data_IF_569824295377
#
_entry.id   IF_569824295377
#
_cell.length_a   1.000
_cell.length_b   1.000
_cell.length_c   1.000
_cell.angle_alpha   90.00
_cell.angle_beta   90.00
_cell.angle_gamma   90.00
#
_symmetry.space_group_name_H-M   'P 1'
#
loop_
_entity.id
_entity.type
_entity.pdbx_description
1 polymer ?
#
# COMPACT_ATOMS: atom_id res chain seq x y z
N UNK A 1 -25.98 8.26 4.84
CA UNK A 1 -24.94 7.61 4.26
C UNK A 1 -23.65 8.57 4.91
N UNK A 2 -23.16 7.98 6.14
CA UNK A 2 -21.81 7.91 6.66
C UNK A 2 -20.58 7.59 6.32
N UNK A 3 -20.15 9.10 6.04
CA UNK A 3 -18.92 9.23 6.09
C UNK A 3 -17.67 8.86 6.65
N UNK A 4 -17.36 7.45 6.16
CA UNK A 4 -16.13 6.52 6.87
C UNK A 4 -14.60 6.88 6.69
N UNK A 5 -14.11 7.91 7.44
CA UNK A 5 -13.26 7.73 7.71
C UNK A 5 -11.91 8.45 7.21
N UNK A 6 -12.40 10.12 7.06
CA UNK A 6 -10.97 10.86 6.81
C UNK A 6 -10.34 11.13 8.34
N UNK A 7 -9.03 10.82 8.67
CA UNK A 7 -8.88 11.68 9.97
C UNK A 7 -8.40 12.83 9.29
N UNK A 8 -9.10 13.93 8.67
CA UNK A 8 -8.67 15.20 8.96
C UNK A 8 -8.22 16.04 10.20
N UNK A 9 -7.31 16.37 10.61
CA UNK A 9 -6.77 16.83 11.49
C UNK A 9 -7.99 18.52 11.74
N UNK A 10 -8.01 19.10 13.10
CA UNK A 10 -8.75 20.20 12.73
C UNK A 10 -8.25 21.42 12.06
N UNK A 11 -7.49 21.66 11.05
CA UNK A 11 -6.57 22.40 10.51
C UNK A 11 -7.15 21.97 8.95
N UNK A 12 -7.69 20.55 8.73
CA UNK A 12 -7.93 20.55 6.97
C UNK A 12 -6.54 19.60 7.05
N UNK A 13 -5.88 18.89 7.37
CA UNK A 13 -4.66 18.15 7.03
C UNK A 13 -4.87 17.03 7.23
N UNK A 14 -4.89 16.36 6.43
CA UNK A 14 -5.41 14.83 6.07
C UNK A 14 -3.72 13.79 7.05
N UNK A 15 -4.28 13.19 8.02
CA UNK A 15 -3.38 12.75 8.52
C UNK A 15 -3.39 11.22 8.75
N UNK A 16 -2.49 10.53 8.12
CA UNK A 16 -2.06 9.38 7.85
C UNK A 16 -1.59 8.63 8.81
N UNK A 17 -1.88 7.33 8.82
CA UNK A 17 -0.64 6.25 9.92
C UNK A 17 0.55 6.35 9.05
N UNK A 18 1.52 5.87 10.15
CA UNK A 18 2.85 5.54 9.79
C UNK A 18 2.98 4.37 9.27
N UNK A 19 3.59 4.08 7.73
CA UNK A 19 3.46 3.20 7.10
C UNK A 19 4.15 1.93 7.80
N UNK A 20 5.19 2.28 8.49
CA UNK A 20 6.19 0.85 9.33
C UNK A 20 5.98 0.67 10.56
N UNK A 21 4.71 1.18 10.85
CA UNK A 21 3.70 1.02 12.24
C UNK A 21 2.47 0.17 12.01
N UNK A 22 1.81 0.61 11.12
CA UNK A 22 0.58 -0.30 10.56
C UNK A 22 0.21 -0.20 9.28
N UNK A 23 0.91 -0.50 8.59
CA UNK A 23 0.94 -0.78 6.88
C UNK A 23 0.15 0.26 5.95
N UNK A 24 0.09 -0.08 4.88
CA UNK A 24 -0.18 0.72 3.39
C UNK A 24 -1.80 1.34 4.27
N UNK A 25 -1.74 3.00 4.25
CA UNK A 25 -2.61 3.18 4.31
C UNK A 25 -3.08 4.50 3.53
N UNK A 26 -4.45 4.73 2.79
CA UNK A 26 -5.16 5.54 1.80
C UNK A 26 -6.22 5.95 2.21
N UNK A 27 -6.10 7.29 2.10
CA UNK A 27 -7.29 8.63 2.09
C UNK A 27 -7.76 9.18 0.95
N UNK A 28 -8.77 9.13 0.77
CA UNK A 28 -9.60 9.98 -0.68
C UNK A 28 -9.97 11.03 -0.08
N UNK A 29 -9.91 12.43 -0.84
CA UNK A 29 -10.32 13.36 -0.45
C UNK A 29 -10.53 14.17 -2.16
N UNK A 30 -11.61 13.46 -2.62
CA UNK A 30 -12.78 13.74 -4.05
C UNK A 30 -11.58 12.48 -4.79
N UNK A 31 -11.28 13.55 -5.68
CA UNK A 31 -10.16 13.18 -6.83
C UNK A 31 -8.63 12.50 -6.22
N UNK A 32 -8.79 13.14 -5.50
CA UNK A 32 -7.13 13.60 -4.65
C UNK A 32 -7.15 11.95 -4.01
N UNK A 33 -6.04 11.88 -4.08
CA UNK A 33 -5.31 9.72 -3.39
C UNK A 33 -4.30 10.32 -2.70
N UNK A 34 -4.49 10.34 -1.04
CA UNK A 34 -3.57 10.64 0.07
C UNK A 34 -3.22 9.17 0.17
N UNK A 35 -2.02 8.86 0.46
CA UNK A 35 -1.13 7.60 0.73
C UNK A 35 0.28 8.02 1.82
N UNK A 36 0.30 7.34 2.69
CA UNK A 36 1.67 6.72 3.46
C UNK A 36 3.28 6.09 2.83
N UNK A 37 2.67 6.07 1.53
CA UNK A 37 3.96 5.07 0.93
C UNK A 37 4.93 5.79 1.28
N UNK A 38 6.32 5.20 2.19
CA UNK A 38 7.51 6.13 1.92
C UNK A 38 7.52 6.50 0.56
N UNK A 39 8.40 8.30 0.86
CA UNK A 39 8.78 8.71 -0.69
C UNK A 39 7.14 8.99 -1.40
N UNK A 40 6.36 9.13 -1.30
CA UNK A 40 5.35 9.67 -1.72
C UNK A 40 4.07 10.15 -0.91
N UNK A 41 3.50 10.74 -1.28
CA UNK A 41 2.11 11.12 -0.10
C UNK A 41 0.82 11.32 -0.49
N UNK A 42 0.99 11.86 -2.46
CA UNK A 42 0.10 11.12 -3.32
C UNK A 42 0.23 10.77 -4.24
N UNK A 43 -0.73 9.47 -5.07
CA UNK A 43 -0.77 8.98 -5.87
C UNK A 43 -0.12 9.47 -7.22
N UNK A 44 -0.65 10.74 -7.14
CA UNK A 44 0.10 11.31 -8.55
C UNK A 44 1.42 11.74 -8.25
N UNK A 45 2.41 11.64 -7.35
CA UNK A 45 3.37 11.97 -7.29
C UNK A 45 4.28 10.97 -7.90
N UNK A 46 3.39 9.54 -7.89
CA UNK A 46 4.28 8.75 -8.36
C UNK A 46 4.52 8.23 -9.85
N UNK A 47 5.96 8.23 -10.70
CA UNK A 47 6.13 8.43 -12.04
C UNK A 47 5.27 7.68 -12.75
N UNK A 48 4.33 7.88 -13.45
CA UNK A 48 3.81 7.10 -14.45
C UNK A 48 4.56 6.74 -15.43
N UNK A 49 5.14 5.16 -16.13
CA UNK A 49 5.86 4.85 -16.70
C UNK A 49 5.22 3.90 -17.86
N UNK A 50 5.70 3.87 -18.92
CA UNK A 50 4.64 2.81 -19.91
C UNK A 50 4.66 1.67 -19.35
N UNK A 51 5.52 1.22 -18.73
CA UNK A 51 5.46 -0.21 -18.63
C UNK A 51 4.92 -1.12 -17.51
N UNK A 52 4.65 0.35 -16.63
CA UNK A 52 3.75 -0.77 -15.33
C UNK A 52 2.65 0.17 -14.26
N UNK A 53 1.60 0.44 -14.32
CA UNK A 53 0.42 1.21 -13.40
C UNK A 53 1.44 1.15 -12.50
N UNK A 54 0.55 2.72 -11.89
CA UNK A 54 1.19 3.42 -10.80
C UNK A 54 0.71 2.15 -9.41
N UNK A 55 -0.44 1.33 -9.46
CA UNK A 55 -1.11 0.65 -8.69
C UNK A 55 0.14 -0.75 -8.27
N UNK A 56 0.45 -0.79 -9.73
CA UNK A 56 1.80 -1.80 -9.47
C UNK A 56 2.65 -1.93 -9.10
N UNK A 57 3.36 -0.26 -9.12
CA UNK A 57 4.28 0.05 -8.65
C UNK A 57 4.04 -0.36 -6.90
N UNK A 58 3.18 0.70 -6.36
CA UNK A 58 2.49 0.40 -5.12
C UNK A 58 2.53 -0.90 -4.68
N UNK A 59 2.27 -1.66 -5.39
CA UNK A 59 1.89 -3.38 -4.91
C UNK A 59 3.48 -4.07 -4.88
N UNK A 60 4.39 -3.78 -5.95
CA UNK A 60 5.89 -4.05 -5.93
C UNK A 60 6.59 -3.47 -4.80
N UNK A 61 6.57 -2.30 -4.14
CA UNK A 61 6.80 -1.72 -3.38
C UNK A 61 6.43 -2.51 -1.88
N UNK A 62 5.21 -2.86 -1.93
CA UNK A 62 4.61 -3.53 -0.85
C UNK A 62 5.23 -5.43 -0.40
N UNK A 63 5.53 -5.99 -1.39
CA UNK A 63 6.42 -7.31 -1.41
C UNK A 63 7.30 -6.56 -1.33
N UNK A 64 8.23 -5.30 -2.02
CA UNK A 64 9.78 -5.68 -1.39
C UNK A 64 9.77 -5.09 -0.09
N UNK A 65 8.81 -4.47 0.31
CA UNK A 65 9.34 -4.24 1.92
C UNK A 65 9.41 -5.42 3.28
N UNK A 66 8.93 -6.26 2.62
CA UNK A 66 8.62 -7.88 3.21
C UNK A 66 9.39 -9.28 2.39
N UNK A 67 9.72 -9.08 1.54
CA UNK A 67 10.07 -10.10 0.54
C UNK A 67 10.55 -9.23 -1.01
N UNK A 68 12.09 -9.22 -0.72
CA UNK A 68 12.25 -8.58 -1.88
C UNK A 68 12.74 -9.59 -3.49
N UNK A 69 12.70 -10.38 -3.38
CA UNK A 69 13.28 -11.37 -4.19
C UNK A 69 11.44 -12.21 -5.14
N UNK A 70 10.55 -11.86 -3.96
CA UNK A 70 9.21 -12.19 -4.29
C UNK A 70 9.01 -10.86 -5.14
N UNK A 71 9.15 -9.55 -4.88
CA UNK A 71 8.61 -8.76 -5.64
C UNK A 71 9.55 -8.63 -7.28
N UNK A 72 10.06 -9.48 -7.41
CA UNK A 72 10.36 -9.79 -8.74
C UNK A 72 9.03 -10.81 -9.42
N UNK A 73 9.10 -11.16 -8.86
CA UNK A 73 7.52 -12.19 -9.78
C UNK A 73 6.15 -11.21 -10.01
N UNK A 74 6.39 -11.45 -11.39
CA UNK A 74 5.10 -10.88 -11.90
C UNK A 74 3.89 -11.12 -11.31
N UNK A 75 3.40 -12.03 -11.14
CA UNK A 75 2.10 -12.74 -10.73
C UNK A 75 2.25 -12.39 -9.45
N UNK A 76 2.61 -12.55 -8.70
CA UNK A 76 2.51 -11.81 -7.12
C UNK A 76 2.14 -10.87 -7.22
N UNK A 77 2.78 -9.87 -7.82
CA UNK A 77 2.54 -8.65 -7.56
C UNK A 77 1.29 -8.30 -8.09
N UNK A 78 0.76 -8.69 -9.48
CA UNK A 78 -0.12 -8.58 -10.56
C UNK A 78 -1.56 -9.17 -9.05
N UNK A 79 -1.43 -9.74 -8.17
CA UNK A 79 -2.41 -10.84 -7.74
C UNK A 79 -2.94 -9.76 -6.31
N UNK A 80 -1.05 -9.28 -5.89
CA UNK A 80 -1.79 -8.21 -4.73
C UNK A 80 -1.81 -6.76 -5.11
N UNK A 81 -1.69 -6.39 -6.30
CA UNK A 81 -2.11 -5.13 -6.90
C UNK A 81 -3.98 -5.28 -7.05
N UNK A 82 -4.23 -6.43 -7.31
CA UNK A 82 -5.94 -6.37 -7.40
C UNK A 82 -6.73 -6.52 -6.44
N UNK A 83 -6.26 -7.50 -5.22
CA UNK A 83 -7.05 -8.23 -4.21
C UNK A 83 -6.76 -7.09 -3.44
N UNK A 84 -5.81 -6.37 -3.07
CA UNK A 84 -5.20 -5.21 -2.09
C UNK A 84 -5.19 -3.60 -2.31
N UNK A 85 -4.30 -3.50 -3.46
CA UNK A 85 -3.96 -2.03 -3.75
C UNK A 85 -5.13 -1.31 -4.39
N UNK A 86 -5.42 -2.27 -5.66
CA UNK A 86 -5.98 -1.58 -6.39
C UNK A 86 -7.93 -0.85 -5.42
N UNK A 87 -8.41 -2.02 -4.98
CA UNK A 87 -9.10 -1.52 -3.95
C UNK A 87 -9.19 -0.76 -2.85
N UNK A 88 -7.70 -0.50 -2.33
CA UNK A 88 -7.39 0.33 -1.36
C UNK A 88 -7.15 1.84 -2.04
N UNK A 89 -6.76 1.49 -2.89
CA UNK A 89 -6.53 3.28 -3.99
C UNK A 89 -8.24 3.52 -4.41
N UNK A 90 -8.89 2.99 -4.80
CA UNK A 90 -10.18 3.41 -5.19
C UNK A 90 -11.00 3.47 -4.33
N UNK A 91 -11.12 2.85 -2.64
CA UNK A 91 -12.20 2.82 -1.74
C UNK A 91 -11.33 3.91 -0.26
N UNK A 92 -10.19 4.06 -0.32
CA UNK A 92 -9.65 4.43 0.67
C UNK A 92 -9.12 3.00 2.09
N UNK A 93 -8.39 2.91 2.52
CA UNK A 93 -8.69 2.22 3.77
C UNK A 93 -7.07 2.05 4.20
N UNK A 94 -7.02 0.93 5.10
CA UNK A 94 -5.52 0.01 5.20
C UNK A 94 -5.48 -0.87 5.39
N UNK A 95 -4.20 -1.46 4.73
CA UNK A 95 -3.97 -2.91 4.42
C UNK A 95 -2.63 -3.36 5.72
N UNK A 96 -3.16 -3.82 6.54
CA UNK A 96 -1.88 -3.78 7.71
C UNK A 96 -0.40 -4.50 6.93
N UNK A 97 0.39 -4.86 7.58
CA UNK A 97 1.91 -4.92 7.27
C UNK A 97 1.41 -7.07 7.65
N UNK A 98 0.64 -7.58 9.07
CA UNK A 98 0.36 -9.07 9.21
C UNK A 98 -0.84 -9.33 8.01
N UNK A 99 -1.15 -8.35 7.15
CA UNK A 99 -2.39 -9.22 5.95
C UNK A 99 -1.03 -9.32 4.68
N UNK A 100 -0.74 -8.37 4.41
CA UNK A 100 0.50 -8.23 3.65
C UNK A 100 1.90 -9.56 3.68
N UNK A 101 2.13 -10.05 5.22
CA UNK A 101 2.81 -10.60 5.72
C UNK A 101 2.08 -11.95 5.38
N UNK A 102 0.84 -12.37 6.19
CA UNK A 102 0.23 -13.52 5.99
C UNK A 102 -0.24 -14.42 4.33
N UNK A 103 -0.81 -13.35 3.62
CA UNK A 103 -0.83 -12.89 2.30
C UNK A 103 0.93 -13.42 1.74
N UNK A 104 1.72 -13.01 1.76
CA UNK A 104 3.23 -13.59 1.30
C UNK A 104 2.83 -15.15 1.59
N UNK A 105 3.09 -15.61 3.05
CA UNK A 105 3.41 -16.67 3.69
C UNK A 105 2.26 -17.94 2.98
N UNK A 106 1.22 -17.57 2.04
CA UNK A 106 0.08 -18.76 1.70
C UNK A 106 1.02 -18.54 0.59
N UNK A 107 1.44 -17.78 0.04
CA UNK A 107 1.54 -17.58 -1.11
C UNK A 107 3.25 -18.53 -1.74
N UNK A 108 3.76 -19.00 -0.51
CA UNK A 108 4.84 -19.42 0.00
C UNK A 108 6.26 -19.10 -0.01
N UNK A 109 5.69 -17.78 0.27
CA UNK A 109 7.28 -16.80 0.28
C UNK A 109 7.12 -16.17 1.89
N UNK A 110 8.08 -17.30 2.40
CA UNK A 110 8.75 -17.01 3.89
C UNK A 110 8.92 -15.63 4.35
N UNK A 111 9.15 -14.97 5.05
CA UNK A 111 9.23 -13.67 5.53
C UNK A 111 10.84 -13.85 5.74
N UNK A 112 11.89 -13.31 4.84
CA UNK A 112 13.32 -13.35 5.30
C UNK A 112 14.44 -12.16 6.18
N UNK A 113 12.61 -11.16 6.42
CA UNK A 113 13.38 -10.32 7.66
C UNK A 113 13.19 -11.26 8.50
N UNK A 114 14.47 -11.73 8.89
CA UNK A 114 14.78 -11.78 10.46
C UNK A 114 15.58 -10.37 11.25
N UNK A 115 14.49 -9.99 11.71
CA UNK A 115 15.47 -8.47 12.94
C UNK A 115 14.01 -8.35 13.28
N UNK A 116 13.63 -8.93 14.60
CA UNK A 116 13.80 -8.57 15.99
C UNK A 116 13.83 -8.00 16.69
N UNK A 117 12.56 -7.56 17.35
CA UNK A 117 12.65 -6.65 18.38
C UNK A 117 13.51 -6.88 19.40
#
# INVERSE_FOLDING_TARGET
MSRKSVFVNKKGVVTLPDFFKRGFGVVRDGDVVHMNLPGFSLLSDIPNSTDKSVSYKVAQFLITHFHPDASHNAELVAELESEFVVPTLTNGGLVPHETIKDWLFWHGKKNDLVGGY
#
